data_IF_730186588414
#
_entry.id   IF_730186588414
#
_cell.length_a   1.000
_cell.length_b   1.000
_cell.length_c   1.000
_cell.angle_alpha   90.00
_cell.angle_beta   90.00
_cell.angle_gamma   90.00
#
_symmetry.space_group_name_H-M   'P 1'
#
loop_
_entity.id
_entity.type
_entity.pdbx_description
1 polymer ?
#
# COMPACT_ATOMS: atom_id res chain seq x y z
N UNK A 1 5.73 -4.03 12.94
CA UNK A 1 5.21 -2.88 12.70
C UNK A 1 5.52 -2.07 13.52
N UNK A 2 5.94 -0.31 13.03
CA UNK A 2 6.43 0.62 13.73
C UNK A 2 5.22 1.37 13.99
N UNK A 3 4.58 1.89 15.23
CA UNK A 3 3.31 2.83 15.19
C UNK A 3 4.31 4.54 16.04
N UNK A 4 3.40 5.11 15.20
CA UNK A 4 4.19 6.86 15.96
C UNK A 4 2.97 7.29 15.69
N UNK A 5 2.61 8.39 16.32
CA UNK A 5 1.64 9.60 16.66
C UNK A 5 2.55 10.77 15.98
N UNK A 6 2.09 11.71 14.72
CA UNK A 6 2.37 12.30 14.11
C UNK A 6 3.30 13.47 15.07
N UNK A 7 2.69 13.68 16.18
CA UNK A 7 3.55 14.69 17.07
C UNK A 7 5.34 13.92 17.43
N UNK A 8 5.28 12.56 17.44
CA UNK A 8 6.82 12.04 17.45
C UNK A 8 7.55 11.36 16.44
N UNK A 9 7.42 11.76 15.18
CA UNK A 9 8.20 11.50 14.09
C UNK A 9 9.37 11.64 13.91
N UNK A 10 10.17 10.47 13.61
CA UNK A 10 11.58 10.02 13.52
C UNK A 10 11.88 9.39 12.07
N UNK A 11 11.93 10.46 11.54
CA UNK A 11 12.66 9.76 10.19
C UNK A 11 13.82 8.44 10.06
N UNK A 12 14.78 8.42 10.90
CA UNK A 12 15.74 7.62 10.81
C UNK A 12 14.64 6.30 11.64
N UNK A 13 14.32 6.17 12.25
CA UNK A 13 13.12 4.88 12.93
C UNK A 13 12.50 4.98 11.77
N UNK A 14 11.55 5.67 11.35
CA UNK A 14 10.70 5.31 10.00
C UNK A 14 11.74 4.34 8.30
N UNK A 15 12.80 5.06 8.49
CA UNK A 15 13.83 4.75 7.03
C UNK A 15 14.26 3.16 7.79
N UNK A 16 14.42 2.85 8.89
CA UNK A 16 15.12 1.78 9.49
C UNK A 16 14.09 0.76 9.83
N UNK A 17 12.86 1.33 10.20
CA UNK A 17 11.26 0.08 10.07
C UNK A 17 11.32 -0.52 8.44
N UNK A 18 11.65 0.51 7.43
CA UNK A 18 11.16 0.45 6.65
C UNK A 18 12.32 -0.57 5.51
N UNK A 19 13.30 0.23 5.81
CA UNK A 19 14.67 -0.63 5.09
C UNK A 19 14.85 -1.99 5.84
N UNK A 20 14.90 -2.42 7.10
CA UNK A 20 15.34 -3.34 8.06
C UNK A 20 14.72 -4.02 8.80
N UNK A 21 13.56 -2.80 8.74
CA UNK A 21 12.50 -3.71 10.19
C UNK A 21 11.66 -4.86 9.23
N UNK A 22 10.70 -4.42 9.94
CA UNK A 22 9.08 -5.20 9.50
C UNK A 22 9.01 -4.80 7.63
N UNK A 23 9.51 -3.45 7.23
CA UNK A 23 9.10 -3.36 5.94
C UNK A 23 7.51 -2.51 6.20
N UNK A 24 6.80 -1.71 7.58
CA UNK A 24 5.60 -0.87 7.82
C UNK A 24 5.41 -0.78 8.76
N UNK A 25 5.32 1.18 8.63
CA UNK A 25 5.05 2.14 9.64
C UNK A 25 4.02 2.40 9.42
N UNK A 26 2.87 2.77 10.46
CA UNK A 26 1.60 3.77 10.45
C UNK A 26 1.82 4.98 11.21
N UNK A 27 2.09 6.25 10.60
CA UNK A 27 1.96 7.13 11.40
C UNK A 27 0.45 7.80 11.94
N UNK A 28 -0.12 8.13 13.50
CA UNK A 28 -1.29 8.22 13.13
C UNK A 28 -1.55 10.05 13.44
N UNK A 29 -2.98 10.15 13.08
CA UNK A 29 -3.75 11.19 13.21
C UNK A 29 -2.79 12.60 12.01
N UNK A 30 -1.88 11.99 11.19
CA UNK A 30 -1.41 12.56 10.14
C UNK A 30 -2.53 14.03 9.45
N UNK A 31 -3.59 13.44 8.82
CA UNK A 31 -4.42 14.24 7.84
C UNK A 31 -5.80 14.72 8.91
N UNK A 32 -6.44 15.79 8.77
CA UNK A 32 -7.73 16.55 9.36
C UNK A 32 -8.82 15.61 8.84
N UNK A 33 -9.66 14.87 9.56
CA UNK A 33 -10.81 14.04 8.90
C UNK A 33 -11.85 14.63 8.01
N UNK A 34 -12.09 15.90 8.36
CA UNK A 34 -12.76 16.88 7.32
C UNK A 34 -11.81 16.54 5.86
N UNK A 35 -11.27 16.48 5.57
CA UNK A 35 -10.41 16.27 4.74
C UNK A 35 -10.52 14.70 3.72
N UNK A 36 -10.48 13.92 4.66
CA UNK A 36 -10.57 12.43 4.55
C UNK A 36 -11.87 12.00 3.93
N UNK A 37 -12.76 12.82 4.56
CA UNK A 37 -14.34 12.81 4.42
C UNK A 37 -14.48 12.97 2.64
N UNK A 38 -13.56 14.24 2.79
CA UNK A 38 -14.64 14.89 1.33
C UNK A 38 -13.71 13.69 0.32
N UNK A 39 -12.46 13.64 0.28
CA UNK A 39 -11.91 12.44 -0.53
C UNK A 39 -12.77 11.26 -0.41
N UNK A 40 -13.40 10.58 0.40
CA UNK A 40 -14.47 9.80 0.56
C UNK A 40 -15.46 9.85 -0.17
N UNK A 41 -15.80 10.65 0.40
CA UNK A 41 -17.62 11.27 -0.78
C UNK A 41 -17.06 11.18 -1.97
N UNK A 42 -15.86 11.33 -2.76
CA UNK A 42 -15.02 11.59 -3.97
C UNK A 42 -15.05 10.19 -4.07
N UNK A 43 -14.46 9.40 -3.40
CA UNK A 43 -13.91 8.02 -3.86
C UNK A 43 -15.07 7.02 -4.28
N UNK A 44 -16.30 7.22 -3.58
CA UNK A 44 -17.37 6.71 -3.34
C UNK A 44 -18.52 7.10 -4.67
N UNK A 45 -18.27 8.52 -5.28
CA UNK A 45 -19.17 8.53 -6.53
C UNK A 45 -18.85 7.93 -7.33
N UNK A 46 -17.38 7.84 -7.73
CA UNK A 46 -16.42 7.65 -8.50
C UNK A 46 -16.82 5.80 -8.63
N UNK A 47 -16.27 5.37 -7.53
CA UNK A 47 -16.89 3.64 -7.50
C UNK A 47 -18.19 3.32 -7.49
N UNK A 48 -18.99 3.96 -7.48
CA UNK A 48 -20.60 3.83 -7.89
C UNK A 48 -20.55 3.77 -9.20
N UNK A 49 -20.26 4.58 -10.06
CA UNK A 49 -20.10 4.99 -11.38
C UNK A 49 -20.10 3.89 -12.21
N UNK A 50 -20.72 3.85 -13.24
CA UNK A 50 -20.70 2.07 -14.46
C UNK A 50 -18.75 2.77 -14.80
N UNK A 51 -18.55 3.27 -15.15
CA UNK A 51 -17.22 3.84 -15.52
C UNK A 51 -15.92 2.82 -14.83
N UNK A 52 -16.34 2.17 -13.42
CA UNK A 52 -14.98 1.63 -12.89
C UNK A 52 -15.63 0.38 -12.51
N UNK A 53 -16.25 -0.29 -13.75
CA UNK A 53 -16.82 -1.61 -13.84
C UNK A 53 -14.97 -2.89 -13.15
N UNK A 54 -14.08 -2.43 -13.84
CA UNK A 54 -13.04 -3.27 -14.08
C UNK A 54 -11.90 -2.78 -12.94
N UNK A 55 -11.75 -4.14 -12.03
CA UNK A 55 -10.79 -4.45 -11.11
C UNK A 55 -9.67 -5.32 -11.85
N UNK A 56 -8.50 -5.04 -11.60
CA UNK A 56 -7.31 -5.71 -12.35
C UNK A 56 -6.72 -5.96 -10.97
N UNK A 57 -6.30 -7.47 -10.92
CA UNK A 57 -5.15 -7.99 -10.32
C UNK A 57 -6.16 -8.72 -8.80
N UNK A 58 -6.92 -9.29 -9.64
CA UNK A 58 -7.54 -10.61 -7.91
C UNK A 58 -8.33 -11.58 -9.01
N UNK A 59 -7.39 -12.60 -9.29
CA UNK A 59 -7.83 -14.31 -10.48
C UNK A 59 -8.64 -14.82 -9.19
N UNK A 60 -8.47 -15.08 -8.02
CA UNK A 60 -9.82 -15.11 -7.13
C UNK A 60 -11.21 -14.63 -7.65
N UNK A 61 -11.09 -13.11 -7.57
CA UNK A 61 -12.34 -12.92 -7.34
C UNK A 61 -12.85 -12.75 -9.17
N UNK A 62 -11.95 -12.42 -10.35
CA UNK A 62 -12.17 -12.79 -11.36
C UNK A 62 -12.71 -14.18 -11.58
N UNK A 63 -12.24 -15.26 -11.06
CA UNK A 63 -12.90 -16.95 -11.27
C UNK A 63 -13.52 -17.28 -10.61
N UNK A 64 -14.26 -16.77 -9.22
CA UNK A 64 -15.34 -16.61 -8.74
C UNK A 64 -16.54 -15.29 -8.55
N UNK A 65 -16.13 -14.62 -10.21
CA UNK A 65 -17.68 -14.13 -10.42
C UNK A 65 -17.36 -12.63 -9.49
N UNK A 66 -16.93 -12.38 -8.74
CA UNK A 66 -16.83 -11.64 -7.39
C UNK A 66 -16.50 -9.99 -7.63
N UNK A 67 -15.63 -9.75 -9.02
CA UNK A 67 -14.64 -9.15 -9.00
C UNK A 67 -15.52 -7.52 -8.78
N UNK A 68 -16.54 -7.34 -9.05
CA UNK A 68 -17.63 -6.15 -8.73
C UNK A 68 -17.74 -5.73 -7.33
N UNK A 69 -16.64 -6.43 -6.42
CA UNK A 69 -16.89 -6.35 -4.81
C UNK A 69 -15.07 -5.70 -4.61
N UNK A 70 -14.29 -5.42 -5.44
CA UNK A 70 -13.20 -5.05 -5.46
C UNK A 70 -13.25 -3.73 -6.66
N UNK A 71 -13.01 -2.50 -6.03
CA UNK A 71 -13.51 -1.07 -6.99
C UNK A 71 -12.25 -0.48 -6.65
N UNK A 72 -11.80 -0.19 -7.85
CA UNK A 72 -10.63 0.78 -7.95
C UNK A 72 -11.07 2.25 -8.73
N UNK A 73 -10.70 3.48 -7.98
CA UNK A 73 -11.07 4.60 -8.74
C UNK A 73 -9.51 5.10 -9.28
N UNK A 74 -9.33 5.08 -10.67
CA UNK A 74 -8.01 5.30 -10.96
C UNK A 74 -7.58 7.27 -11.26
N UNK A 75 -6.99 7.63 -11.50
CA UNK A 75 -6.50 8.74 -11.74
C UNK A 75 -7.02 9.87 -11.10
N UNK A 76 -6.69 9.74 -9.30
CA UNK A 76 -7.40 10.79 -8.50
C UNK A 76 -6.93 12.02 -8.78
N UNK A 77 -5.76 12.22 -8.70
CA UNK A 77 -5.27 13.86 -9.33
C UNK A 77 -6.48 14.40 -10.55
N UNK A 78 -7.27 13.77 -11.49
CA UNK A 78 -7.99 14.19 -12.15
C UNK A 78 -9.84 14.12 -11.67
N UNK A 79 -9.76 13.99 -10.49
CA UNK A 79 -10.98 14.06 -9.19
C UNK A 79 -11.30 14.83 -8.41
N UNK A 80 -10.38 15.50 -8.06
CA UNK A 80 -10.66 16.95 -6.97
C UNK A 80 -9.07 17.09 -6.48
N UNK A 81 -8.88 18.38 -6.47
CA UNK A 81 -7.80 19.23 -5.64
C UNK A 81 -7.45 18.50 -4.10
N UNK A 82 -8.43 17.92 -3.67
CA UNK A 82 -8.07 17.11 -1.96
C UNK A 82 -7.04 15.79 -2.28
N UNK A 83 -6.97 15.28 -3.43
CA UNK A 83 -6.03 14.27 -3.81
C UNK A 83 -4.74 14.60 -3.57
N UNK A 84 -4.39 16.02 -4.72
CA UNK A 84 -2.98 16.68 -4.55
C UNK A 84 -2.97 17.27 -3.24
N UNK A 85 -3.44 17.67 -2.05
CA UNK A 85 -3.20 18.39 -1.29
C UNK A 85 -3.02 17.14 0.03
N UNK A 86 -3.85 16.03 -0.06
CA UNK A 86 -3.04 14.50 0.81
C UNK A 86 -1.70 14.23 0.43
N UNK A 87 -1.38 13.89 -1.21
CA UNK A 87 -0.45 13.44 -1.52
C UNK A 87 0.93 14.41 -0.81
N UNK A 88 0.93 15.56 -1.28
CA UNK A 88 1.51 16.72 -1.35
C UNK A 88 2.19 16.62 0.00
N UNK A 89 1.78 16.19 1.29
CA UNK A 89 1.80 16.51 2.16
C UNK A 89 3.28 16.03 2.51
N UNK A 90 3.96 16.87 3.75
CA UNK A 90 5.20 17.27 3.78
C UNK A 90 5.83 15.81 4.44
N UNK A 91 5.40 15.51 5.11
CA UNK A 91 5.88 13.92 5.69
C UNK A 91 6.20 13.41 4.55
N UNK A 92 4.99 12.42 3.76
CA UNK A 92 5.06 11.94 2.74
C UNK A 92 6.74 12.20 1.92
N UNK A 93 6.43 13.93 1.41
CA UNK A 93 7.94 13.79 0.75
C UNK A 93 9.02 14.25 1.54
N UNK A 94 9.10 13.69 2.47
CA UNK A 94 10.43 13.94 3.00
C UNK A 94 10.87 12.64 3.73
N UNK A 95 9.44 11.67 3.84
CA UNK A 95 10.52 10.37 4.14
C UNK A 95 10.13 9.59 3.12
N UNK A 96 10.14 10.03 1.82
CA UNK A 96 10.42 9.11 -0.05
C UNK A 96 11.52 9.72 -0.71
N UNK A 97 11.73 11.25 -0.10
CA UNK A 97 13.16 11.76 -0.53
C UNK A 97 14.58 11.07 -0.04
N UNK A 98 14.10 10.99 1.04
CA UNK A 98 15.24 10.30 1.75
C UNK A 98 15.67 8.79 1.37
N UNK A 99 14.44 8.16 1.30
CA UNK A 99 14.10 6.65 0.87
C UNK A 99 14.41 6.10 -0.58
N UNK A 100 13.51 6.98 -1.46
CA UNK A 100 14.39 7.01 -3.05
C UNK A 100 14.88 7.79 -3.62
N UNK A 101 15.29 8.91 -3.24
CA UNK A 101 15.76 9.79 -3.89
C UNK A 101 15.22 11.36 -4.07
N UNK A 102 16.02 12.59 -4.18
CA UNK A 102 14.81 13.43 -4.49
C UNK A 102 14.00 13.17 -5.90
N UNK A 103 14.68 12.75 -7.01
CA UNK A 103 14.11 12.56 -8.15
C UNK A 103 13.06 11.67 -8.17
N UNK A 104 12.42 10.52 -6.73
CA UNK A 104 11.44 9.85 -6.67
C UNK A 104 9.86 10.52 -7.48
N UNK A 105 9.07 9.59 -8.43
CA UNK A 105 8.35 10.19 -8.92
C UNK A 105 7.26 9.06 -8.70
N UNK A 106 5.66 9.65 -8.63
CA UNK A 106 4.16 9.07 -8.16
C UNK A 106 4.32 8.03 -9.35
N UNK A 107 4.03 6.79 -9.22
CA UNK A 107 4.24 5.36 -10.38
C UNK A 107 2.85 5.64 -10.56
N UNK A 108 1.62 5.62 -8.98
CA UNK A 108 0.13 5.29 -9.43
C UNK A 108 -0.49 6.01 -8.32
N UNK A 109 -1.40 6.58 -8.51
CA UNK A 109 -2.43 7.22 -7.33
C UNK A 109 -4.03 6.80 -8.08
N UNK A 110 -4.28 5.61 -7.00
CA UNK A 110 -5.44 5.43 -6.81
C UNK A 110 -6.29 4.63 -5.82
N UNK A 111 -7.67 5.08 -5.27
CA UNK A 111 -8.09 4.57 -4.64
C UNK A 111 -9.23 3.13 -4.30
N UNK A 112 -8.56 2.30 -3.84
CA UNK A 112 -9.46 0.85 -3.47
C UNK A 112 -10.77 0.57 -2.77
N UNK A 113 -11.85 0.42 -2.73
CA UNK A 113 -12.81 -0.07 -2.49
C UNK A 113 -13.31 -1.40 -2.27
N UNK A 114 -12.94 -2.12 -1.33
CA UNK A 114 -13.44 -3.52 -1.12
C UNK A 114 -15.04 -3.52 -0.15
N UNK A 115 -15.85 -4.35 -1.05
CA UNK A 115 -17.12 -4.56 -0.41
C UNK A 115 -17.48 -5.54 -0.11
N UNK A 116 -18.32 -6.19 1.07
CA UNK A 116 -18.77 -6.82 1.95
C UNK A 116 -18.56 -8.38 0.89
N UNK A 117 -17.97 -9.12 1.51
CA UNK A 117 -17.65 -10.40 0.80
C UNK A 117 -16.50 -10.58 -0.21
N UNK A 118 -16.09 -9.05 -0.62
CA UNK A 118 -14.91 -9.10 -1.27
C UNK A 118 -13.75 -10.34 -0.52
N UNK A 119 -13.13 -11.26 -1.73
CA UNK A 119 -12.14 -12.12 -1.65
C UNK A 119 -10.77 -11.44 -1.74
N UNK A 120 -9.41 -12.03 -0.86
CA UNK A 120 -8.44 -11.35 -0.40
C UNK A 120 -7.80 -11.38 -1.82
N UNK A 121 -6.73 -10.59 -1.23
CA UNK A 121 -5.04 -11.05 -2.67
C UNK A 121 -4.51 -11.91 -2.56
N UNK A 122 -4.10 -12.55 -3.01
CA UNK A 122 -2.57 -13.45 -2.95
C UNK A 122 -1.62 -12.96 -2.54
N UNK A 123 -0.68 -13.17 -1.76
CA UNK A 123 0.79 -12.00 -1.25
C UNK A 123 1.14 -11.76 -2.94
N UNK A 124 1.79 -10.81 -3.04
CA UNK A 124 2.63 -10.30 -3.62
C UNK A 124 3.50 -8.73 -3.64
N UNK A 125 4.32 -9.09 -4.69
CA UNK A 125 5.40 -7.27 -4.33
C UNK A 125 4.64 -6.57 -5.55
N UNK A 126 4.55 -5.41 -5.30
CA UNK A 126 3.89 -4.56 -6.67
C UNK A 126 5.01 -4.30 -7.36
N UNK A 127 6.35 -3.94 -7.50
CA UNK A 127 7.41 -3.67 -7.93
C UNK A 127 8.69 -4.19 -7.71
N UNK A 128 9.62 -4.23 -9.24
CA UNK A 128 9.15 -4.38 -9.90
C UNK A 128 8.46 -5.49 -10.40
N UNK A 129 7.83 -4.93 -12.14
CA UNK A 129 7.14 -6.38 -12.89
C UNK A 129 7.86 -7.15 -13.68
N UNK A 130 9.00 -7.06 -13.75
CA UNK A 130 9.73 -8.56 -13.75
C UNK A 130 10.73 -9.31 -13.21
N UNK A 131 11.11 -10.40 -13.50
CA UNK A 131 12.23 -10.97 -12.47
C UNK A 131 13.43 -10.87 -12.33
N UNK A 132 13.66 -9.88 -11.83
CA UNK A 132 15.17 -8.98 -11.17
C UNK A 132 15.59 -10.11 -10.18
N UNK A 133 15.41 -10.95 -9.67
CA UNK A 133 15.96 -11.58 -8.66
C UNK A 133 16.24 -13.27 -9.65
N UNK A 134 16.29 -12.98 -10.93
CA UNK A 134 17.08 -14.40 -11.57
C UNK A 134 18.36 -14.34 -11.62
N UNK A 135 19.11 -15.04 -11.19
CA UNK A 135 20.27 -14.87 -11.13
C UNK A 135 21.01 -15.19 -12.25
N UNK A 136 20.57 -15.27 -13.51
CA UNK A 136 21.14 -15.05 -15.15
C UNK A 136 20.69 -13.46 -15.35
N UNK A 137 19.85 -12.86 -14.54
CA UNK A 137 19.67 -11.91 -15.47
C UNK A 137 20.44 -10.92 -14.10
N UNK A 138 20.90 -10.99 -12.96
CA UNK A 138 21.19 -10.43 -11.85
C UNK A 138 22.09 -11.09 -11.37
N UNK A 139 23.92 -11.68 -11.94
CA UNK A 139 24.32 -12.76 -11.51
C UNK A 139 24.76 -12.12 -9.69
N UNK A 140 25.07 -11.05 -9.74
CA UNK A 140 25.93 -10.53 -8.25
C UNK A 140 24.63 -10.05 -7.14
N UNK A 141 23.13 -10.63 -7.31
CA UNK A 141 22.16 -10.28 -6.67
C UNK A 141 21.66 -9.15 -6.65
N UNK A 142 20.92 -8.53 -5.52
CA UNK A 142 20.35 -7.30 -5.20
C UNK A 142 20.67 -7.35 -3.84
N UNK A 143 21.05 -5.80 -3.63
CA UNK A 143 20.74 -5.45 -1.66
C UNK A 143 19.73 -4.74 -1.23
N UNK A 144 19.13 -5.87 -0.09
CA UNK A 144 18.14 -5.45 0.49
C UNK A 144 17.72 -4.08 1.54
N UNK A 145 19.05 -3.16 1.35
CA UNK A 145 19.27 -2.52 1.84
C UNK A 145 18.71 -0.93 1.39
N UNK A 146 18.27 -1.39 -0.26
CA UNK A 146 17.67 -0.08 -1.15
C UNK A 146 16.71 -0.45 -1.13
N UNK A 147 15.57 0.78 -1.06
CA UNK A 147 14.27 0.66 -1.36
C UNK A 147 14.00 1.00 -3.37
N UNK A 148 13.27 0.26 -4.18
CA UNK A 148 12.94 0.95 -5.26
C UNK A 148 12.00 1.21 -4.85
N UNK A 149 11.03 1.11 -4.21
CA UNK A 149 9.49 1.71 -4.34
C UNK A 149 8.70 1.82 -3.01
N UNK A 150 8.35 2.41 -2.75
CA UNK A 150 7.40 2.42 -1.34
C UNK A 150 5.88 3.04 -1.76
N UNK A 151 5.11 1.97 -0.71
CA UNK A 151 3.43 2.90 -1.07
C UNK A 151 3.05 3.16 -0.10
N UNK A 152 2.46 4.32 -0.17
CA UNK A 152 1.61 4.90 0.62
C UNK A 152 0.20 5.04 0.99
N UNK A 153 -0.24 4.23 1.63
CA UNK A 153 -1.65 4.32 2.08
C UNK A 153 -2.36 5.05 2.77
N UNK A 154 -3.15 6.09 2.30
CA UNK A 154 -4.33 7.22 3.14
C UNK A 154 -5.25 6.21 3.58
N UNK A 155 -5.87 5.68 4.69
CA UNK A 155 -7.08 5.17 5.02
C UNK A 155 -8.23 6.55 4.81
N UNK A 156 -9.34 6.41 3.88
CA UNK A 156 -10.04 7.08 4.22
C UNK A 156 -11.92 6.58 5.00
N UNK A 157 -11.06 5.12 5.18
CA UNK A 157 -12.13 4.73 5.86
C UNK A 157 -11.48 3.66 7.00
N UNK A 158 -11.84 3.19 7.75
CA UNK A 158 -11.68 1.88 8.88
C UNK A 158 -11.02 0.75 8.32
N UNK A 159 -9.69 0.67 8.16
CA UNK A 159 -8.86 -0.61 8.15
C UNK A 159 -9.04 -1.56 9.45
N UNK A 160 -9.57 -2.23 9.11
CA UNK A 160 -9.98 -2.97 10.48
C UNK A 160 -9.23 -4.69 9.91
N UNK A 161 -9.08 -5.57 10.85
CA UNK A 161 -8.79 -7.22 10.46
C UNK A 161 -10.17 -7.62 9.82
N UNK A 162 -11.30 -7.18 9.60
CA UNK A 162 -12.87 -7.92 8.99
C UNK A 162 -12.85 -6.95 7.99
N UNK A 163 -12.33 -5.83 7.70
CA UNK A 163 -12.79 -5.35 6.26
C UNK A 163 -11.71 -4.74 5.43
N UNK A 164 -10.93 -5.99 5.42
CA UNK A 164 -10.13 -5.96 4.06
C UNK A 164 -8.41 -5.49 4.35
N UNK A 165 -8.30 -4.70 5.18
CA UNK A 165 -6.96 -4.20 5.96
C UNK A 165 -6.09 -5.11 4.92
N UNK A 166 -4.99 -4.60 4.77
CA UNK A 166 -3.74 -5.22 3.93
C UNK A 166 -3.08 -6.19 4.97
N UNK A 167 -3.13 -7.21 4.43
CA UNK A 167 -2.53 -8.32 4.96
C UNK A 167 -0.76 -8.07 4.59
N UNK A 168 0.32 -8.30 5.02
CA UNK A 168 1.85 -8.59 5.05
C UNK A 168 2.75 -9.52 5.88
N UNK A 169 3.66 -9.83 5.32
CA UNK A 169 4.99 -10.92 6.03
C UNK A 169 5.97 -9.64 6.23
N UNK A 170 5.93 -9.71 7.72
CA UNK A 170 6.81 -8.86 8.21
C UNK A 170 8.42 -9.23 7.91
N UNK A 171 9.40 -7.65 7.42
CA UNK A 171 10.40 -8.30 6.95
C UNK A 171 10.56 -9.00 5.74
N UNK A 172 10.07 -9.37 5.03
CA UNK A 172 10.06 -9.81 3.58
C UNK A 172 10.32 -9.15 2.03
N UNK A 173 10.36 -7.92 2.81
CA UNK A 173 11.21 -6.92 1.77
C UNK A 173 12.84 -7.59 1.55
N UNK A 174 13.44 -8.09 2.58
CA UNK A 174 14.77 -8.77 2.26
C UNK A 174 14.53 -10.10 1.81
N UNK A 175 13.61 -11.05 1.43
CA UNK A 175 13.78 -11.87 0.71
C UNK A 175 14.13 -11.89 -0.58
N UNK A 176 14.26 -10.72 -1.34
CA UNK A 176 14.18 -10.03 -2.88
C UNK A 176 13.62 -11.21 -3.55
N UNK A 177 12.53 -12.04 -3.09
CA UNK A 177 11.75 -12.83 -4.22
C UNK A 177 10.33 -12.68 -4.69
N UNK A 178 9.78 -13.05 -5.28
CA UNK A 178 8.25 -12.98 -5.45
C UNK A 178 7.66 -14.31 -4.09
N UNK A 179 6.91 -14.07 -3.48
CA UNK A 179 6.20 -15.13 -2.49
C UNK A 179 5.77 -16.23 -3.73
N UNK A 180 6.06 -17.65 -3.15
CA UNK A 180 5.81 -18.72 -3.73
C UNK A 180 4.95 -19.47 -2.42
N UNK A 181 4.42 -20.57 -2.94
CA UNK A 181 3.94 -22.14 -2.18
C UNK A 181 4.62 -22.32 -0.87
N UNK A 182 6.34 -22.47 -1.16
CA UNK A 182 7.37 -22.99 -0.33
C UNK A 182 7.66 -21.51 0.72
N UNK A 183 7.49 -20.74 0.56
CA UNK A 183 7.40 -20.06 1.71
C UNK A 183 6.89 -19.94 2.78
N UNK A 184 6.79 -19.46 4.03
CA UNK A 184 6.57 -19.69 5.21
C UNK A 184 5.38 -18.08 5.53
N UNK A 185 4.22 -18.46 5.47
CA UNK A 185 3.52 -17.32 5.91
C UNK A 185 2.68 -17.26 6.90
N UNK A 186 3.10 -18.19 8.08
CA UNK A 186 2.56 -17.82 9.51
C UNK A 186 2.83 -16.63 10.41
N UNK A 187 3.61 -15.87 10.00
CA UNK A 187 4.03 -14.67 10.44
C UNK A 187 3.06 -13.43 10.03
N UNK A 188 2.22 -13.86 8.79
CA UNK A 188 1.17 -13.05 8.72
C UNK A 188 0.61 -11.72 9.48
N UNK A 189 1.01 -10.37 9.43
CA UNK A 189 -0.15 -9.43 10.34
C UNK A 189 -0.85 -8.78 9.04
N UNK A 190 -1.99 -7.69 9.73
CA UNK A 190 -2.62 -6.66 8.71
C UNK A 190 -2.12 -5.26 9.43
N UNK A 191 -2.24 -3.93 8.43
CA UNK A 191 -1.82 -2.85 8.42
C UNK A 191 -3.17 -2.39 8.62
N UNK A 192 -3.50 -2.55 10.58
CA UNK A 192 -4.99 -1.99 10.80
C UNK A 192 -4.79 -0.22 11.17
N UNK A 193 -5.27 0.65 10.54
CA UNK A 193 -5.13 1.76 10.88
C UNK A 193 -6.69 2.68 10.93
N UNK A 194 -6.83 3.94 11.09
CA UNK A 194 -7.55 4.60 11.69
C UNK A 194 -7.60 5.21 10.29
N UNK A 195 -9.10 5.89 9.66
CA UNK A 195 -9.28 7.43 9.39
C UNK A 195 -8.20 8.50 9.34
N UNK A 196 -7.53 9.07 8.72
CA UNK A 196 -6.53 9.95 8.66
C UNK A 196 -4.78 9.54 9.12
N UNK A 197 -4.99 8.19 9.52
CA UNK A 197 -3.64 7.93 9.71
C UNK A 197 -2.45 7.98 7.96
N UNK A 198 -1.51 7.89 8.65
CA UNK A 198 -0.12 7.54 7.16
C UNK A 198 0.09 5.88 7.19
N UNK A 199 0.21 4.95 6.03
CA UNK A 199 0.52 4.15 6.26
C UNK A 199 1.92 3.81 4.99
N UNK A 200 3.04 3.48 5.49
CA UNK A 200 4.17 3.42 4.69
C UNK A 200 5.03 1.72 4.44
N UNK A 201 4.92 1.38 3.72
CA UNK A 201 5.27 -0.01 3.49
C UNK A 201 6.60 0.13 2.37
N UNK A 202 7.31 -0.48 2.33
CA UNK A 202 8.42 -1.41 1.51
C UNK A 202 7.43 -1.72 0.20
N UNK A 203 7.86 -1.77 -1.10
CA UNK A 203 7.36 -2.06 -1.93
C UNK A 203 7.79 -3.38 -2.49
N UNK A 204 8.47 -4.42 -1.85
CA UNK A 204 9.03 -5.47 -1.81
C UNK A 204 8.33 -6.30 -0.64
N UNK A 205 8.19 -5.83 0.32
CA UNK A 205 7.23 -6.44 1.14
C UNK A 205 5.79 -7.08 0.76
N UNK A 206 6.16 -8.61 1.07
CA UNK A 206 4.86 -9.41 0.73
C UNK A 206 3.65 -8.77 0.65
N UNK A 207 2.75 -8.57 0.10
CA UNK A 207 1.62 -8.00 0.97
C UNK A 207 0.50 -8.07 -0.09
N UNK A 208 -0.95 -8.40 0.23
CA UNK A 208 -2.43 -8.29 -0.49
C UNK A 208 -3.22 -7.61 0.56
N UNK A 209 -4.28 -7.49 0.00
CA UNK A 209 -5.75 -7.12 0.47
C UNK A 209 -6.24 -8.58 1.32
N UNK A 210 -6.89 -8.36 2.73
CA UNK A 210 -7.46 -9.31 2.95
C UNK A 210 -8.96 -9.43 2.43
N UNK A 211 -9.96 -10.66 2.81
CA UNK A 211 -10.78 -10.45 2.56
C UNK A 211 -11.76 -9.70 3.72
N UNK A 212 -12.76 -9.31 2.66
CA UNK A 212 -13.69 -8.47 3.68
C UNK A 212 -14.78 -8.73 3.64
#
# INVERSE_FOLDING_TARGET
>A
MLKLDKASIDDKKILNELLVGSGVVIVKGVFQIDNINEALEIVNKFADSDEQKESHFNAEAESSGKIHLQQRVWNLFGKGDIFSNLITNDIIFNIMSQLLGSEFVCGSYCASRLLPGSPGQELHIDYPYWDYYNSETFPLGLNSSFAQNCQVTIPLDICSKVSGATTYIPGSQKNLHYPTQNDDFSGKQQMVADPGDLVFFNGNCWHGASPN
#
